data_IF_636193662718
#
_entry.id   IF_636193662718
#
_cell.length_a   1.000
_cell.length_b   1.000
_cell.length_c   1.000
_cell.angle_alpha   90.00
_cell.angle_beta   90.00
_cell.angle_gamma   90.00
#
_symmetry.space_group_name_H-M   'P 1'
#
loop_
_entity.id
_entity.type
_entity.pdbx_description
1 polymer ?
#
# COMPACT_ATOMS: atom_id res chain seq x y z
N UNK A 1 1.32 -11.81 -44.47
CA UNK A 1 1.54 -13.38 -43.48
C UNK A 1 0.53 -14.10 -42.81
N UNK A 2 0.25 -15.41 -43.09
CA UNK A 2 -0.63 -16.38 -42.14
C UNK A 2 -0.14 -15.84 -40.78
N UNK A 3 -1.14 -16.09 -39.96
CA UNK A 3 -1.13 -15.94 -38.24
C UNK A 3 -0.61 -16.79 -37.79
N UNK A 4 -1.13 -18.67 -38.56
CA UNK A 4 -1.10 -19.45 -38.07
C UNK A 4 0.21 -19.94 -38.79
N UNK A 5 1.05 -19.41 -38.94
CA UNK A 5 2.26 -20.10 -39.77
C UNK A 5 3.01 -19.48 -38.43
N UNK A 6 3.33 -18.43 -38.08
CA UNK A 6 3.62 -17.45 -36.69
C UNK A 6 3.60 -18.61 -35.66
N UNK A 7 2.20 -18.64 -34.98
CA UNK A 7 1.79 -19.63 -33.94
C UNK A 7 2.81 -20.78 -33.98
N UNK A 8 2.55 -21.32 -35.20
CA UNK A 8 3.33 -22.61 -35.53
C UNK A 8 5.10 -22.90 -34.92
N UNK A 9 5.41 -21.32 -35.80
CA UNK A 9 7.21 -21.52 -35.66
C UNK A 9 7.22 -21.15 -34.09
N UNK A 10 6.44 -20.27 -33.18
CA UNK A 10 6.52 -20.28 -32.08
C UNK A 10 7.00 -21.25 -31.17
N UNK A 11 5.77 -22.14 -31.25
CA UNK A 11 5.96 -23.54 -30.43
C UNK A 11 6.71 -24.51 -30.83
N UNK A 12 7.25 -24.43 -31.86
CA UNK A 12 8.14 -25.40 -32.63
C UNK A 12 9.37 -24.70 -31.91
N UNK A 13 9.76 -23.16 -31.92
CA UNK A 13 11.02 -22.68 -31.19
C UNK A 13 10.92 -22.78 -29.78
N UNK A 14 9.71 -23.08 -29.18
CA UNK A 14 10.00 -23.00 -27.62
C UNK A 14 10.11 -24.50 -27.30
N UNK A 15 9.85 -25.77 -28.18
CA UNK A 15 10.10 -26.98 -27.85
C UNK A 15 12.05 -27.04 -28.41
N UNK A 16 12.14 -26.51 -29.46
CA UNK A 16 13.77 -26.77 -29.48
C UNK A 16 14.54 -26.03 -28.51
N UNK A 17 14.42 -25.21 -27.65
CA UNK A 17 14.97 -24.61 -26.73
C UNK A 17 14.61 -24.55 -25.38
N UNK A 18 13.67 -25.53 -25.01
CA UNK A 18 13.04 -25.37 -23.65
C UNK A 18 13.53 -24.68 -22.11
N UNK A 19 15.11 -25.59 -22.17
CA UNK A 19 15.75 -24.74 -21.17
C UNK A 19 15.61 -23.04 -21.29
N UNK A 20 15.87 -22.33 -22.04
CA UNK A 20 16.01 -20.80 -22.90
C UNK A 20 14.57 -20.38 -22.72
N UNK A 21 13.73 -20.79 -23.13
CA UNK A 21 12.11 -20.08 -22.59
C UNK A 21 12.11 -20.17 -21.23
N UNK A 22 11.65 -20.89 -20.62
CA UNK A 22 12.08 -21.41 -19.16
C UNK A 22 13.05 -20.30 -18.06
N UNK A 23 14.03 -20.56 -18.38
CA UNK A 23 14.89 -19.09 -17.79
C UNK A 23 14.37 -17.45 -18.34
N UNK A 24 13.60 -17.25 -19.09
CA UNK A 24 13.56 -16.56 -19.54
C UNK A 24 11.71 -16.07 -18.93
N UNK A 25 11.07 -17.36 -19.29
CA UNK A 25 9.82 -16.93 -18.05
C UNK A 25 10.26 -16.47 -16.44
N UNK A 26 11.00 -17.72 -15.84
CA UNK A 26 10.86 -17.58 -14.83
C UNK A 26 11.43 -15.97 -14.09
N UNK A 27 12.43 -15.36 -15.33
CA UNK A 27 12.71 -13.96 -14.72
C UNK A 27 11.48 -13.05 -15.07
N UNK A 28 10.92 -12.87 -15.78
CA UNK A 28 9.78 -11.93 -15.88
C UNK A 28 9.00 -12.71 -15.23
N UNK A 29 8.67 -13.85 -14.80
CA UNK A 29 7.56 -14.09 -13.66
C UNK A 29 8.05 -14.22 -12.36
N UNK A 30 9.10 -13.81 -11.66
CA UNK A 30 9.49 -13.23 -10.43
C UNK A 30 9.48 -11.63 -10.39
N UNK A 31 9.73 -10.81 -11.81
CA UNK A 31 9.49 -9.72 -11.69
C UNK A 31 8.52 -9.36 -11.44
N UNK A 32 7.44 -9.73 -12.11
CA UNK A 32 5.99 -9.62 -11.56
C UNK A 32 5.36 -10.06 -10.26
N UNK A 33 5.83 -11.24 -9.95
CA UNK A 33 5.63 -11.76 -8.83
C UNK A 33 5.74 -10.28 -8.07
N UNK A 34 6.92 -9.95 -7.80
CA UNK A 34 7.89 -9.04 -6.85
C UNK A 34 6.91 -7.64 -6.65
N UNK A 35 6.68 -7.32 -8.10
CA UNK A 35 5.61 -6.03 -8.07
C UNK A 35 4.17 -6.22 -7.70
N UNK A 36 3.77 -7.48 -8.02
CA UNK A 36 2.22 -7.63 -7.56
C UNK A 36 2.12 -7.61 -6.07
N UNK A 37 3.43 -8.56 -5.46
CA UNK A 37 3.62 -8.59 -4.05
C UNK A 37 3.49 -7.17 -3.52
N UNK A 38 4.52 -6.21 -3.36
CA UNK A 38 4.53 -5.09 -2.98
C UNK A 38 3.33 -4.33 -2.97
N UNK A 39 2.76 -4.20 -4.33
CA UNK A 39 1.02 -3.36 -4.83
C UNK A 39 0.29 -4.09 -3.79
N UNK A 40 0.33 -5.70 -3.10
CA UNK A 40 -0.95 -6.08 -2.49
C UNK A 40 -0.93 -6.04 -0.99
N UNK A 41 0.69 -5.88 -0.18
CA UNK A 41 1.30 -5.44 0.40
C UNK A 41 0.72 -4.01 1.20
N UNK A 42 1.12 -3.04 0.29
CA UNK A 42 1.01 -1.85 0.28
C UNK A 42 -0.52 -1.20 1.56
N UNK A 43 -1.85 -1.59 0.48
CA UNK A 43 -3.20 -1.39 1.34
C UNK A 43 -3.46 -2.00 2.34
N UNK A 44 -2.79 -3.22 2.83
CA UNK A 44 -2.82 -4.35 4.10
C UNK A 44 -2.12 -3.63 4.60
N UNK A 45 -1.01 -3.04 4.82
CA UNK A 45 -0.24 -2.27 5.99
C UNK A 45 -0.84 -0.69 6.21
N UNK A 46 -1.40 -0.30 5.48
CA UNK A 46 -2.08 0.85 5.77
C UNK A 46 -3.35 0.49 6.79
N UNK A 47 -3.76 -0.35 5.82
CA UNK A 47 -5.30 -0.60 6.61
C UNK A 47 -5.35 -1.44 8.21
N UNK A 48 -4.04 -2.26 8.58
CA UNK A 48 -3.86 -2.63 9.76
C UNK A 48 -2.97 -1.48 10.70
N UNK A 49 -1.88 -0.75 9.92
CA UNK A 49 -1.48 0.33 10.84
C UNK A 49 -2.63 1.24 11.11
N UNK A 50 -3.87 1.21 10.84
CA UNK A 50 -4.68 2.40 10.79
C UNK A 50 -5.39 1.68 11.93
N UNK A 51 -6.12 0.36 11.77
CA UNK A 51 -7.19 -0.27 13.12
C UNK A 51 -6.13 -0.36 14.10
N UNK A 52 -4.62 -0.51 14.41
CA UNK A 52 -3.58 -0.92 15.14
C UNK A 52 -3.63 0.60 15.86
N UNK A 53 -3.51 1.86 15.46
CA UNK A 53 -3.97 3.62 16.22
C UNK A 53 -4.93 3.76 16.40
N UNK A 54 -6.13 3.21 15.93
CA UNK A 54 -7.26 3.41 16.30
C UNK A 54 -7.60 3.00 17.49
N UNK A 55 -7.55 1.11 17.50
CA UNK A 55 -7.69 0.66 18.79
C UNK A 55 -6.77 0.86 20.12
N UNK A 56 -5.68 1.83 19.84
CA UNK A 56 -5.31 2.32 20.98
C UNK A 56 -5.12 3.84 21.32
N UNK A 57 -6.15 4.47 20.80
CA UNK A 57 -6.75 5.79 20.94
C UNK A 57 -5.68 6.77 20.67
N UNK A 58 -5.01 6.29 19.82
CA UNK A 58 -3.99 7.60 19.13
C UNK A 58 -4.36 8.39 18.55
N UNK A 59 -3.40 9.95 19.24
CA UNK A 59 -4.03 11.14 18.21
C UNK A 59 -4.10 10.87 16.88
N UNK A 60 -4.39 11.80 15.91
CA UNK A 60 -4.88 12.10 14.56
C UNK A 60 -3.96 13.07 14.18
N UNK A 61 -3.89 14.26 15.58
CA UNK A 61 -3.32 15.70 15.48
C UNK A 61 -3.24 15.92 16.45
N UNK A 62 -1.82 16.42 16.68
CA UNK A 62 -1.08 17.34 17.90
C UNK A 62 -1.05 18.45 17.57
N UNK A 63 -1.45 19.52 18.48
CA UNK A 63 -1.18 20.95 18.40
C UNK A 63 -0.50 21.47 19.24
N UNK A 64 0.60 22.02 18.58
CA UNK A 64 1.48 22.81 20.41
C UNK A 64 1.86 23.88 20.20
N UNK A 65 1.15 25.16 21.17
CA UNK A 65 1.79 26.34 21.75
C UNK A 65 2.82 26.93 22.48
N UNK A 66 3.38 27.83 22.02
CA UNK A 66 4.11 28.19 22.27
C UNK A 66 3.91 28.74 23.74
N UNK A 67 2.50 29.37 23.80
CA UNK A 67 2.24 30.11 24.78
C UNK A 67 1.41 29.12 25.89
N UNK A 68 1.36 27.89 25.65
CA UNK A 68 0.08 26.30 26.21
C UNK A 68 -0.99 26.58 25.38
N UNK A 69 -1.97 25.82 26.02
CA UNK A 69 -3.28 25.37 25.36
C UNK A 69 -3.69 25.51 26.63
N UNK A 70 -5.06 26.18 26.81
CA UNK A 70 -6.00 26.33 27.83
C UNK A 70 -6.99 25.46 27.50
N UNK A 71 -8.00 25.08 28.94
CA UNK A 71 -9.15 24.11 28.68
C UNK A 71 -10.28 25.00 28.00
N UNK A 72 -10.38 26.43 27.67
CA UNK A 72 -11.25 27.10 26.96
C UNK A 72 -10.65 26.60 25.56
N UNK A 73 -9.27 26.68 25.39
CA UNK A 73 -9.16 25.86 23.80
C UNK A 73 -9.26 24.75 22.98
N UNK A 74 -9.05 24.07 24.65
CA UNK A 74 -9.53 22.55 24.53
C UNK A 74 -11.29 22.38 23.98
N UNK A 75 -12.19 23.13 24.89
CA UNK A 75 -13.43 23.00 24.46
C UNK A 75 -13.84 23.41 23.08
N UNK A 76 -13.13 24.88 22.63
CA UNK A 76 -13.34 24.95 21.06
C UNK A 76 -12.93 24.19 20.43
N UNK A 77 -11.74 23.61 20.22
CA UNK A 77 -11.64 22.35 19.38
C UNK A 77 -12.69 20.83 19.49
N UNK A 78 -13.20 20.77 20.38
CA UNK A 78 -14.19 19.89 20.85
C UNK A 78 -15.74 20.12 19.64
N UNK A 79 -15.90 21.51 20.08
CA UNK A 79 -17.27 22.03 19.12
C UNK A 79 -16.94 21.97 17.51
N UNK A 80 -15.30 22.07 16.85
CA UNK A 80 -15.18 21.83 15.57
C UNK A 80 -15.78 20.76 15.07
N UNK A 81 -16.51 20.66 13.85
CA UNK A 81 -16.82 19.81 12.70
C UNK A 81 -16.42 18.51 12.82
N UNK A 82 -16.33 17.21 12.76
CA UNK A 82 -15.37 16.36 12.54
C UNK A 82 -14.23 16.01 13.65
N UNK A 83 -14.66 16.88 14.80
CA UNK A 83 -13.45 16.37 15.98
C UNK A 83 -14.23 15.71 16.75
N UNK A 84 -13.85 14.12 16.96
CA UNK A 84 -14.36 13.45 17.97
C UNK A 84 -13.96 13.13 19.12
N UNK A 85 -12.63 13.67 19.49
CA UNK A 85 -12.37 13.89 21.13
C UNK A 85 -11.13 14.89 21.12
N UNK A 86 -10.55 15.83 21.66
CA UNK A 86 -9.89 16.74 22.02
C UNK A 86 -9.31 16.68 23.70
N UNK A 87 -7.87 16.05 23.41
CA UNK A 87 -7.46 15.65 25.07
C UNK A 87 -6.04 16.93 24.76
N UNK A 88 -6.20 17.26 26.28
CA UNK A 88 -4.73 18.45 26.28
C UNK A 88 -3.72 17.42 27.44
N UNK A 89 -2.69 17.86 26.87
CA UNK A 89 -1.53 17.08 27.34
C UNK A 89 -0.73 17.89 28.07
N UNK A 90 -0.47 17.88 29.58
CA UNK A 90 0.62 18.59 30.29
C UNK A 90 1.89 18.55 30.08
#
# INVERSE_FOLDING_TARGET
>A
MDRKATQKNFYREIRKSPGRFLSIFFIVAMGVAFFSGIRASEPSMRITGDAYFDGADLMDLEVISTLGITEDDIEAFEEIEGVELAEGSY
#
